data_IF_903508483766
#
_entry.id   IF_903508483766
#
_cell.length_a   1.000
_cell.length_b   1.000
_cell.length_c   1.000
_cell.angle_alpha   90.00
_cell.angle_beta   90.00
_cell.angle_gamma   90.00
#
_symmetry.space_group_name_H-M   'P 1'
#
loop_
_entity.id
_entity.type
_entity.pdbx_description
1 polymer ?
#
# COMPACT_ATOMS: atom_id res chain seq x y z
N UNK A 1 10.89 8.64 -0.59
CA UNK A 1 11.96 8.37 0.73
C UNK A 1 13.47 8.41 0.14
N UNK A 2 14.22 8.63 0.76
CA UNK A 2 15.96 8.45 0.30
C UNK A 2 16.77 8.37 1.04
N UNK A 3 17.60 7.52 0.62
CA UNK A 3 19.03 7.00 1.73
C UNK A 3 20.21 7.52 1.01
N UNK A 4 21.22 7.87 1.37
CA UNK A 4 22.32 8.08 -0.14
C UNK A 4 23.95 8.02 1.02
N UNK A 5 25.08 7.07 0.25
CA UNK A 5 25.92 7.20 1.23
C UNK A 5 27.07 7.60 0.03
N UNK A 6 28.41 7.09 0.56
CA UNK A 6 29.68 7.38 -0.75
C UNK A 6 30.82 6.14 -0.49
N UNK A 7 31.48 5.56 -1.34
CA UNK A 7 32.03 4.69 -1.12
C UNK A 7 33.94 4.90 -1.69
N UNK A 8 35.07 4.84 -0.79
CA UNK A 8 36.00 5.60 -1.66
C UNK A 8 36.75 4.32 -2.27
N UNK A 9 37.79 4.64 -3.27
CA UNK A 9 38.15 3.36 -3.99
C UNK A 9 40.05 3.96 -4.18
N UNK A 10 40.92 3.18 -4.19
CA UNK A 10 42.40 3.73 -4.84
C UNK A 10 42.65 2.51 -6.07
N UNK A 11 43.30 2.65 -6.89
CA UNK A 11 44.44 1.64 -7.62
C UNK A 11 45.84 2.34 -7.47
N UNK A 12 46.77 0.88 -7.46
CA UNK A 12 48.24 1.56 -7.21
C UNK A 12 48.45 1.79 -8.57
N UNK A 13 48.44 1.59 -9.38
CA UNK A 13 48.41 2.19 -10.67
C UNK A 13 48.01 3.63 -11.01
N UNK A 14 49.31 4.50 -10.87
CA UNK A 14 49.38 6.12 -11.29
C UNK A 14 48.41 6.28 -12.28
N UNK A 15 48.40 5.81 -13.50
CA UNK A 15 48.10 5.95 -14.85
C UNK A 15 46.62 5.24 -14.78
N UNK A 16 46.20 4.61 -14.15
CA UNK A 16 44.64 3.97 -14.38
C UNK A 16 43.88 4.85 -13.96
N UNK A 17 42.61 4.89 -14.38
CA UNK A 17 41.46 5.88 -14.41
C UNK A 17 40.07 4.36 -14.12
N UNK A 18 40.06 3.90 -12.82
CA UNK A 18 38.57 3.18 -12.43
C UNK A 18 37.56 4.26 -13.09
N UNK A 19 36.66 3.31 -13.32
CA UNK A 19 35.28 3.27 -13.46
C UNK A 19 34.35 2.90 -12.82
N UNK A 20 33.20 2.94 -12.28
CA UNK A 20 32.03 2.97 -11.40
C UNK A 20 30.86 2.25 -11.94
N UNK A 21 30.57 1.03 -12.24
CA UNK A 21 29.23 0.62 -12.78
C UNK A 21 28.03 0.42 -11.36
N UNK A 22 26.84 -0.06 -11.45
CA UNK A 22 25.91 -0.49 -10.80
C UNK A 22 25.17 -2.00 -11.08
N UNK A 23 24.99 -2.99 -10.19
CA UNK A 23 24.15 -3.78 -10.63
C UNK A 23 23.32 -4.33 -9.37
N UNK A 24 21.96 -4.96 -9.42
CA UNK A 24 21.20 -5.21 -8.74
C UNK A 24 21.61 -6.56 -7.99
N UNK A 25 21.96 -7.06 -6.99
CA UNK A 25 22.54 -8.05 -6.41
C UNK A 25 21.52 -9.10 -5.61
N UNK A 26 20.75 -8.86 -4.90
CA UNK A 26 19.37 -9.43 -4.57
C UNK A 26 18.54 -8.23 -4.31
N UNK A 27 16.56 -8.71 -4.55
CA UNK A 27 16.00 -7.94 -3.58
C UNK A 27 14.65 -8.93 -2.96
N UNK A 28 14.54 -8.59 -1.52
CA UNK A 28 13.51 -10.14 -1.24
C UNK A 28 13.17 -9.20 -0.38
N UNK A 29 11.26 -9.58 -0.19
CA UNK A 29 10.70 -9.16 0.91
C UNK A 29 10.49 -9.90 2.17
N UNK A 30 9.73 -9.83 2.98
CA UNK A 30 9.56 -10.39 4.02
C UNK A 30 8.20 -9.89 4.90
N UNK A 31 7.37 -10.46 5.43
CA UNK A 31 5.95 -10.37 5.88
C UNK A 31 5.86 -9.43 7.32
N UNK A 32 5.54 -8.87 7.90
CA UNK A 32 5.60 -8.31 9.16
C UNK A 32 6.03 -9.65 10.53
N UNK A 33 6.33 -10.62 10.31
CA UNK A 33 6.70 -11.68 11.31
C UNK A 33 8.40 -11.92 10.82
N UNK A 34 9.03 -11.44 10.03
CA UNK A 34 10.46 -11.14 9.65
C UNK A 34 11.29 -12.13 9.36
N UNK A 35 10.09 -13.15 8.80
CA UNK A 35 10.30 -14.61 8.79
C UNK A 35 9.59 -15.23 7.29
N UNK A 36 8.31 -15.22 7.02
CA UNK A 36 7.85 -15.15 5.55
C UNK A 36 8.16 -14.49 4.71
N UNK A 37 8.56 -15.12 3.41
CA UNK A 37 8.98 -14.30 2.55
C UNK A 37 7.55 -14.51 1.77
N UNK A 38 7.19 -12.94 0.22
CA UNK A 38 6.18 -13.00 -0.13
C UNK A 38 7.13 -12.01 -1.61
N UNK A 39 6.03 -13.07 -2.71
CA UNK A 39 6.80 -12.19 -3.95
C UNK A 39 6.59 -10.80 -4.26
N UNK A 40 7.36 -10.42 -4.91
CA UNK A 40 7.64 -9.16 -5.53
C UNK A 40 7.03 -9.10 -6.80
N UNK A 41 5.87 -8.62 -7.26
CA UNK A 41 5.61 -8.29 -8.97
C UNK A 41 6.66 -7.40 -9.73
N UNK A 42 6.52 -7.95 -11.26
CA UNK A 42 7.70 -7.53 -12.03
C UNK A 42 7.67 -5.72 -11.97
N UNK A 43 6.67 -5.24 -11.61
CA UNK A 43 6.78 -3.44 -11.35
C UNK A 43 7.39 -3.13 -10.27
N UNK A 44 6.90 -3.40 -9.17
CA UNK A 44 7.44 -3.30 -8.10
C UNK A 44 8.80 -3.63 -8.25
N UNK A 45 9.35 -5.06 -8.14
CA UNK A 45 11.39 -4.76 -8.48
C UNK A 45 11.61 -4.31 -9.28
N UNK A 46 10.82 -3.55 -10.37
CA UNK A 46 11.37 -2.64 -11.49
C UNK A 46 11.78 -1.16 -10.90
N UNK A 47 10.21 -0.52 -9.74
CA UNK A 47 10.70 0.20 -9.23
C UNK A 47 11.96 0.26 -8.24
N UNK A 48 11.81 -0.86 -7.58
CA UNK A 48 12.76 -1.01 -6.48
C UNK A 48 14.16 -0.73 -6.77
N UNK A 49 14.66 -1.32 -7.97
CA UNK A 49 16.02 -1.13 -8.78
C UNK A 49 16.21 0.29 -9.32
N UNK A 50 15.09 0.69 -9.75
CA UNK A 50 15.82 1.83 -10.54
C UNK A 50 15.42 3.02 -9.44
N UNK A 51 15.20 3.21 -8.20
CA UNK A 51 15.06 3.78 -7.45
C UNK A 51 16.90 3.66 -6.49
N UNK A 52 18.17 3.53 -6.99
CA UNK A 52 19.59 3.04 -6.53
C UNK A 52 19.90 3.64 -7.86
N UNK A 53 20.71 4.72 -7.78
CA UNK A 53 21.87 5.09 -8.81
C UNK A 53 22.87 5.88 -8.22
N UNK A 54 24.10 6.12 -8.94
CA UNK A 54 25.37 5.87 -8.56
C UNK A 54 26.16 7.31 -9.38
N UNK A 55 26.81 8.07 -8.91
CA UNK A 55 27.74 9.13 -9.41
C UNK A 55 28.78 9.12 -8.95
N UNK A 56 29.99 9.22 -9.70
CA UNK A 56 31.42 9.27 -9.72
C UNK A 56 31.72 10.80 -9.40
N UNK A 57 32.53 11.82 -8.52
CA UNK A 57 33.40 12.87 -8.50
C UNK A 57 34.34 12.68 -9.10
N UNK A 58 33.74 13.23 -10.43
CA UNK A 58 34.60 14.04 -11.27
C UNK A 58 36.27 13.97 -10.77
N UNK A 59 37.03 13.32 -11.09
CA UNK A 59 38.42 13.42 -11.00
C UNK A 59 39.21 12.39 -11.78
N UNK A 60 39.63 12.52 -13.03
CA UNK A 60 40.35 11.45 -13.70
C UNK A 60 41.79 11.01 -12.92
N UNK A 61 41.98 10.50 -11.80
CA UNK A 61 42.56 10.29 -10.54
C UNK A 61 42.53 8.46 -10.71
N UNK A 62 43.38 7.65 -10.16
CA UNK A 62 43.74 6.39 -9.56
C UNK A 62 42.86 5.95 -8.36
N UNK A 63 42.78 7.21 -7.65
CA UNK A 63 41.73 7.29 -6.67
C UNK A 63 40.14 7.64 -6.67
N UNK A 64 39.48 7.26 -5.86
CA UNK A 64 38.27 8.62 -6.04
C UNK A 64 36.88 8.16 -5.15
N UNK A 65 36.08 8.79 -5.31
CA UNK A 65 34.50 8.46 -4.79
C UNK A 65 33.51 8.05 -5.36
N UNK A 66 32.92 7.16 -5.27
CA UNK A 66 31.44 6.92 -5.46
C UNK A 66 30.44 7.49 -4.64
N UNK A 67 29.29 8.35 -5.10
CA UNK A 67 28.13 8.76 -4.31
C UNK A 67 26.85 7.64 -4.82
N UNK A 68 26.55 7.34 -3.90
CA UNK A 68 25.16 6.39 -4.00
C UNK A 68 24.15 6.76 -3.96
N UNK A 69 22.54 7.08 -4.26
CA UNK A 69 21.56 7.98 -3.54
C UNK A 69 20.41 6.67 -4.10
N UNK A 70 19.49 6.42 -2.98
CA UNK A 70 18.42 5.49 -3.56
C UNK A 70 17.49 6.66 -2.84
N UNK A 71 16.31 6.34 -4.07
CA UNK A 71 14.90 7.27 -4.21
C UNK A 71 13.73 6.74 -4.49
N UNK A 72 12.75 6.75 -3.64
CA UNK A 72 11.80 5.49 -4.41
C UNK A 72 10.30 6.72 -3.41
N UNK A 73 9.53 6.86 -4.23
CA UNK A 73 8.20 7.29 -3.79
C UNK A 73 7.25 6.36 -3.18
N UNK A 74 6.72 7.08 -1.82
CA UNK A 74 5.87 6.64 -1.11
C UNK A 74 4.86 5.61 -1.63
N UNK A 75 3.93 5.79 -2.48
CA UNK A 75 3.00 5.37 -3.56
C UNK A 75 3.85 4.23 -4.08
N UNK A 76 5.43 3.85 -4.28
CA UNK A 76 5.51 2.64 -5.42
C UNK A 76 5.57 1.50 -4.15
N UNK A 77 5.37 2.05 -2.62
CA UNK A 77 5.92 1.21 -1.33
C UNK A 77 4.33 0.74 -1.04
N UNK A 78 3.34 1.62 -0.94
CA UNK A 78 2.03 1.14 -0.76
C UNK A 78 1.44 -0.14 -0.37
N UNK A 79 2.21 -1.05 -1.08
CA UNK A 79 1.81 -2.74 -0.85
C UNK A 79 2.56 -3.19 0.17
N UNK A 80 3.32 -2.13 1.06
CA UNK A 80 4.11 -3.07 2.21
C UNK A 80 3.69 -2.79 3.37
N UNK A 81 2.32 -3.36 4.11
CA UNK A 81 1.82 -3.40 4.99
C UNK A 81 2.86 -3.13 6.48
N UNK A 82 2.25 -3.01 7.43
CA UNK A 82 2.98 -2.59 8.61
C UNK A 82 4.20 -3.82 9.33
N UNK A 83 5.58 -3.22 9.40
CA UNK A 83 6.54 -4.17 9.40
C UNK A 83 6.79 -4.89 8.57
N UNK A 84 6.07 -4.87 7.47
CA UNK A 84 6.57 -5.70 6.47
C UNK A 84 8.15 -5.19 5.68
N UNK A 85 9.11 -5.55 5.18
CA UNK A 85 10.14 -5.49 4.90
C UNK A 85 10.77 -5.58 3.39
N UNK A 86 11.25 -4.92 3.03
CA UNK A 86 12.19 -5.07 1.50
C UNK A 86 13.27 -4.74 1.92
N UNK A 87 14.11 -5.70 1.37
CA UNK A 87 15.99 -5.35 1.48
C UNK A 87 16.53 -5.47 -0.05
N UNK A 88 16.96 -4.98 -0.51
CA UNK A 88 17.34 -4.49 -1.88
C UNK A 88 18.90 -4.07 -1.85
N UNK A 89 19.81 -5.04 -2.27
CA UNK A 89 21.32 -5.23 -2.63
C UNK A 89 22.00 -5.15 -3.64
N UNK A 90 22.56 -3.67 -4.18
CA UNK A 90 23.32 -3.68 -4.88
C UNK A 90 24.62 -3.80 -4.70
N UNK A 91 25.44 -4.18 -5.92
CA UNK A 91 26.42 -4.16 -6.13
C UNK A 91 27.41 -2.59 -6.88
N UNK A 92 28.50 -2.22 -6.38
CA UNK A 92 28.94 -1.05 -7.04
C UNK A 92 30.27 -1.83 -7.15
N UNK A 93 30.68 -1.68 -8.54
CA UNK A 93 31.47 -2.49 -9.36
C UNK A 93 32.54 -1.48 -9.74
N UNK A 94 33.53 -1.62 -9.30
CA UNK A 94 34.99 -0.56 -9.85
C UNK A 94 35.98 -1.23 -10.51
N UNK A 95 35.94 -0.89 -11.68
CA UNK A 95 36.82 -1.46 -13.10
C UNK A 95 37.80 -0.30 -13.42
N UNK A 96 38.86 -1.38 -13.62
CA UNK A 96 40.75 -0.60 -13.78
C UNK A 96 40.71 -0.46 -15.26
N UNK A 97 41.57 0.05 -16.16
CA UNK A 97 42.06 -0.39 -17.54
C UNK A 97 42.23 -1.36 -18.05
N UNK A 98 42.87 -2.46 -16.94
CA UNK A 98 42.87 -3.45 -17.41
C UNK A 98 41.88 -5.12 -16.77
N UNK A 99 40.99 -4.29 -16.93
CA UNK A 99 39.60 -5.15 -16.79
C UNK A 99 39.70 -5.96 -15.20
N UNK A 100 40.28 -4.99 -14.08
CA UNK A 100 40.54 -5.96 -13.20
C UNK A 100 39.25 -5.23 -12.18
N UNK A 101 38.39 -5.83 -11.76
CA UNK A 101 37.56 -5.56 -10.45
C UNK A 101 37.69 -5.54 -9.11
N UNK A 102 37.07 -4.12 -8.34
CA UNK A 102 36.26 -4.55 -6.83
C UNK A 102 34.84 -4.41 -6.83
N UNK A 103 34.24 -5.50 -6.32
CA UNK A 103 33.08 -5.00 -5.78
C UNK A 103 33.06 -4.69 -4.33
N UNK A 104 32.06 -3.48 -4.20
CA UNK A 104 31.29 -3.36 -2.29
C UNK A 104 29.94 -3.05 -2.85
N UNK A 105 29.24 -4.18 -1.46
CA UNK A 105 27.75 -4.11 -1.59
C UNK A 105 27.11 -3.17 -0.70
N UNK A 106 26.13 -2.11 -1.79
CA UNK A 106 24.81 -1.39 -0.60
C UNK A 106 23.72 -1.90 -0.50
N UNK A 107 23.14 -2.07 1.06
CA UNK A 107 22.11 -3.01 1.02
C UNK A 107 21.26 -1.50 1.84
N UNK A 108 20.06 -1.62 1.01
CA UNK A 108 18.77 -0.58 1.64
C UNK A 108 18.06 -1.33 2.09
N UNK A 109 17.35 -1.28 3.37
CA UNK A 109 15.91 -2.10 4.16
C UNK A 109 15.31 -0.44 3.91
N UNK A 110 13.99 -1.20 3.53
CA UNK A 110 12.44 -0.32 3.74
C UNK A 110 12.18 -1.40 4.58
N UNK A 111 11.06 -0.50 5.66
CA UNK A 111 10.13 -0.50 6.31
C UNK A 111 8.84 -0.68 5.73
N UNK A 112 7.53 -1.28 6.01
CA UNK A 112 6.55 -0.57 5.38
C UNK A 112 5.97 -0.13 6.74
N UNK A 113 4.59 0.41 6.21
CA UNK A 113 3.68 0.96 7.18
C UNK A 113 2.46 1.16 6.56
N UNK A 114 1.28 1.07 7.98
CA UNK A 114 -0.04 0.85 7.57
C UNK A 114 -0.94 1.68 6.83
N UNK A 115 -1.46 1.37 5.75
CA UNK A 115 -2.46 2.36 5.14
C UNK A 115 -3.53 2.06 6.00
N UNK A 116 -4.66 3.04 5.42
CA UNK A 116 -6.00 3.21 5.84
C UNK A 116 -7.09 2.30 4.80
N UNK A 117 -7.85 1.29 4.90
CA UNK A 117 -8.78 1.25 3.92
C UNK A 117 -9.99 2.44 3.44
N UNK A 118 -10.04 2.30 2.17
CA UNK A 118 -11.20 3.41 1.37
C UNK A 118 -12.35 3.48 0.68
N UNK A 119 -13.24 4.01 1.14
CA UNK A 119 -14.53 3.53 0.44
C UNK A 119 -14.86 4.40 -1.02
N UNK A 120 -14.80 3.18 -1.81
CA UNK A 120 -14.94 3.96 -2.91
C UNK A 120 -16.48 3.82 -3.30
N UNK A 121 -17.35 5.15 -3.26
CA UNK A 121 -18.42 5.20 -3.43
C UNK A 121 -19.04 5.52 -4.37
N UNK A 122 -18.44 5.31 -5.68
CA UNK A 122 -18.93 6.46 -6.69
C UNK A 122 -19.45 5.27 -7.50
N UNK A 123 -19.69 4.45 -7.42
CA UNK A 123 -20.42 3.21 -8.26
C UNK A 123 -21.48 2.27 -7.20
N UNK A 124 -20.92 3.13 -6.35
CA UNK A 124 -22.46 1.96 -5.04
C UNK A 124 -23.27 2.58 -4.97
N UNK A 125 -24.32 1.62 -4.86
CA UNK A 125 -25.70 1.80 -3.96
C UNK A 125 -25.95 1.70 -2.60
N UNK A 126 -25.37 3.19 -2.05
CA UNK A 126 -25.85 3.58 -0.81
C UNK A 126 -26.95 4.33 -0.36
N UNK A 127 -27.91 4.43 -1.08
CA UNK A 127 -29.52 4.89 -0.91
C UNK A 127 -30.34 3.57 -0.99
N UNK A 128 -31.21 3.36 -0.41
CA UNK A 128 -32.89 2.50 -0.55
C UNK A 128 -33.42 3.08 0.05
N UNK A 129 -34.57 2.42 -0.78
CA UNK A 129 -36.21 3.17 -0.72
C UNK A 129 -37.30 2.08 -0.46
N UNK A 130 -38.04 1.99 0.63
CA UNK A 130 -38.93 0.78 0.95
C UNK A 130 -40.30 1.71 0.92
N UNK A 131 -41.32 1.02 0.50
CA UNK A 131 -42.72 1.11 -0.08
C UNK A 131 -43.90 0.69 1.03
N UNK A 132 -44.53 0.88 1.78
CA UNK A 132 -45.56 0.08 2.90
C UNK A 132 -46.65 -0.87 1.73
N UNK A 133 -46.32 -2.05 1.80
CA UNK A 133 -47.81 -2.74 0.90
C UNK A 133 -47.32 -2.96 -0.79
N UNK A 134 -45.91 -2.67 -0.54
CA UNK A 134 -45.70 -2.87 -2.11
C UNK A 134 -44.29 -3.27 -2.43
N UNK A 135 -43.49 -2.41 -1.59
CA UNK A 135 -41.72 -3.20 -1.15
C UNK A 135 -40.86 -2.90 -0.03
N UNK A 136 -41.00 -4.21 0.94
CA UNK A 136 -40.34 -4.49 1.64
C UNK A 136 -39.26 -4.70 2.24
N UNK A 137 -38.54 -4.26 1.36
CA UNK A 137 -36.90 -4.75 1.36
C UNK A 137 -36.13 -3.74 0.07
N UNK A 138 -35.37 -3.55 0.57
CA UNK A 138 -34.21 -2.60 -0.25
C UNK A 138 -33.13 -3.51 0.00
N UNK A 139 -31.66 -2.65 -0.89
CA UNK A 139 -30.55 -4.06 -0.64
C UNK A 139 -29.31 -3.01 -1.67
N UNK A 140 -27.74 -3.03 -1.10
CA UNK A 140 -27.05 -2.31 -2.08
C UNK A 140 -25.95 -2.94 -1.89
N UNK A 141 -24.15 -2.39 -2.98
CA UNK A 141 -23.14 -2.85 -1.63
C UNK A 141 -22.25 -1.41 -1.69
N UNK A 142 -21.03 -1.83 -1.06
CA UNK A 142 -20.47 -0.85 -0.75
C UNK A 142 -18.93 -1.66 -1.03
N UNK A 143 -18.38 -0.45 -1.81
CA UNK A 143 -16.73 -1.07 -2.47
C UNK A 143 -15.74 -0.64 -1.63
N UNK A 144 -14.85 -1.26 -0.94
CA UNK A 144 -13.89 -0.96 -0.47
C UNK A 144 -12.55 -1.46 -1.00
N UNK A 145 -11.32 -1.01 -0.67
CA UNK A 145 -9.78 -1.29 -0.92
C UNK A 145 -8.99 -0.92 0.07
N UNK A 146 -7.87 -1.84 0.15
CA UNK A 146 -6.88 -1.33 1.24
C UNK A 146 -5.56 -1.70 0.47
N UNK A 147 -4.55 -0.53 0.33
CA UNK A 147 -3.37 -0.81 -0.41
C UNK A 147 -2.04 -1.78 0.17
N UNK A 148 -2.74 -2.24 1.81
CA UNK A 148 -1.94 -3.35 2.10
C UNK A 148 -2.14 -4.44 1.72
N UNK A 149 -1.59 -5.20 1.21
CA UNK A 149 -2.12 -6.71 0.68
C UNK A 149 -2.21 -7.88 1.38
N UNK A 150 -1.97 -7.76 2.60
CA UNK A 150 -1.94 -8.69 3.61
C UNK A 150 -2.91 -7.97 4.54
N UNK A 151 -3.60 -7.01 4.24
CA UNK A 151 -4.97 -6.09 5.34
C UNK A 151 -6.00 -7.35 4.90
N UNK A 152 -6.71 -7.49 5.95
CA UNK A 152 -8.38 -8.21 6.30
C UNK A 152 -9.57 -7.17 6.77
N UNK A 153 -9.71 -6.23 5.94
CA UNK A 153 -10.76 -4.91 6.87
C UNK A 153 -11.68 -5.67 7.16
N UNK A 154 -12.69 -5.14 8.34
CA UNK A 154 -13.68 -5.75 8.44
C UNK A 154 -14.82 -4.81 8.83
N UNK A 155 -16.05 -4.66 8.60
CA UNK A 155 -17.01 -4.05 8.44
C UNK A 155 -18.07 -4.03 9.84
N UNK A 156 -18.42 -3.16 9.91
CA UNK A 156 -19.96 -3.17 11.75
C UNK A 156 -20.58 -1.71 10.60
N UNK A 157 -21.69 -1.82 10.96
CA UNK A 157 -22.90 -0.57 11.06
C UNK A 157 -23.30 -0.32 12.31
N UNK A 158 -23.49 0.82 12.35
CA UNK A 158 -24.15 1.87 13.22
C UNK A 158 -25.23 2.74 12.99
N UNK A 159 -26.40 2.71 13.97
CA UNK A 159 -27.74 3.50 13.18
C UNK A 159 -27.42 5.03 13.32
N UNK A 160 -27.02 5.89 13.19
CA UNK A 160 -26.33 7.49 12.82
C UNK A 160 -27.59 8.40 13.56
N UNK A 161 -28.61 8.17 13.04
CA UNK A 161 -30.13 8.54 13.13
C UNK A 161 -31.48 7.75 12.79
N UNK A 162 -32.44 7.79 13.35
CA UNK A 162 -33.72 7.51 12.82
C UNK A 162 -34.65 8.75 12.76
N UNK A 163 -35.58 9.57 11.51
CA UNK A 163 -36.20 10.42 11.59
C UNK A 163 -37.78 10.03 11.04
N UNK A 164 -39.06 10.55 11.73
CA UNK A 164 -40.18 10.43 10.69
C UNK A 164 -40.93 11.74 10.87
N UNK A 165 -41.64 11.70 9.70
CA UNK A 165 -42.34 13.11 8.97
C UNK A 165 -43.75 12.75 8.91
N UNK A 166 -44.93 13.65 9.06
CA UNK A 166 -46.04 13.28 8.84
C UNK A 166 -46.12 13.85 7.62
N UNK A 167 -47.38 13.10 7.18
CA UNK A 167 -47.62 13.41 5.46
C UNK A 167 -47.65 15.14 4.95
N UNK A 168 -47.55 15.99 5.32
CA UNK A 168 -46.84 17.33 4.84
C UNK A 168 -45.43 17.41 5.03
N UNK A 169 -44.84 16.45 5.27
CA UNK A 169 -43.20 16.39 4.87
C UNK A 169 -42.45 17.32 5.54
N UNK A 170 -43.02 18.30 6.55
CA UNK A 170 -42.27 18.99 7.19
C UNK A 170 -42.38 18.69 9.18
N UNK A 171 -43.67 18.42 9.60
CA UNK A 171 -43.38 17.93 10.55
C UNK A 171 -43.77 16.59 11.39
N UNK A 172 -42.21 16.22 12.33
CA UNK A 172 -41.71 15.95 12.85
C UNK A 172 -43.18 14.96 13.44
N UNK A 173 -42.64 13.22 13.42
CA UNK A 173 -43.71 12.14 14.08
C UNK A 173 -42.83 11.88 14.94
N UNK A 174 -42.95 11.70 16.36
CA UNK A 174 -42.08 11.09 17.43
C UNK A 174 -42.60 9.64 17.53
N UNK A 175 -41.60 9.23 16.95
CA UNK A 175 -41.60 7.34 16.91
C UNK A 175 -41.45 7.20 18.10
N UNK A 176 -42.18 5.98 18.69
CA UNK A 176 -42.56 4.92 20.38
C UNK A 176 -40.42 4.43 20.19
N UNK A 177 -40.06 3.93 21.32
CA UNK A 177 -38.58 3.55 21.44
C UNK A 177 -38.98 1.83 20.46
N UNK A 178 -39.87 1.27 20.42
CA UNK A 178 -39.84 -0.10 19.75
C UNK A 178 -40.24 0.22 18.55
N UNK A 179 -40.95 1.22 17.79
CA UNK A 179 -40.34 1.65 16.37
C UNK A 179 -38.82 1.89 15.80
N UNK A 180 -38.71 2.87 16.94
CA UNK A 180 -37.33 2.96 16.82
C UNK A 180 -36.39 1.85 16.48
N UNK A 181 -36.50 0.98 17.41
CA UNK A 181 -35.53 -0.90 17.79
C UNK A 181 -35.93 -1.37 15.97
N UNK A 182 -36.80 -1.48 15.72
CA UNK A 182 -37.36 -2.48 14.65
C UNK A 182 -37.05 -1.41 13.07
N UNK A 183 -37.07 0.03 13.24
CA UNK A 183 -36.13 0.22 11.73
C UNK A 183 -34.35 0.43 12.00
N UNK A 184 -34.11 -0.03 12.82
CA UNK A 184 -33.21 0.10 13.10
C UNK A 184 -32.17 -1.26 13.29
N UNK A 185 -33.16 -2.08 13.53
CA UNK A 185 -32.86 -3.59 13.35
C UNK A 185 -33.18 -3.93 11.82
N UNK A 186 -33.83 -3.59 10.97
CA UNK A 186 -34.13 -3.63 9.82
C UNK A 186 -32.64 -3.50 8.68
N UNK A 187 -31.82 -2.84 9.21
CA UNK A 187 -30.70 -2.99 8.62
C UNK A 187 -29.63 -3.52 8.58
N UNK A 188 -29.33 -4.50 7.89
CA UNK A 188 -27.78 -5.46 8.16
C UNK A 188 -26.45 -5.31 7.03
N UNK A 189 -25.76 -5.77 7.69
CA UNK A 189 -24.54 -5.23 6.89
C UNK A 189 -23.96 -6.96 6.47
N UNK A 190 -23.18 -7.15 5.41
CA UNK A 190 -22.80 -8.94 4.98
C UNK A 190 -21.82 -8.84 4.43
N UNK A 191 -20.47 -9.01 4.44
CA UNK A 191 -19.04 -9.58 3.71
C UNK A 191 -19.44 -10.38 3.21
N UNK A 192 -18.54 -10.62 1.89
CA UNK A 192 -18.74 -11.80 1.17
C UNK A 192 -17.37 -13.08 2.01
N UNK A 193 -17.18 -14.04 1.65
CA UNK A 193 -16.86 -15.14 2.74
C UNK A 193 -14.92 -14.86 2.06
N UNK A 194 -15.15 -14.35 0.79
CA UNK A 194 -13.40 -13.76 0.83
C UNK A 194 -12.98 -12.85 1.36
N UNK A 195 -12.29 -13.13 2.32
CA UNK A 195 -11.45 -11.21 2.80
C UNK A 195 -10.33 -11.29 2.56
N UNK A 196 -10.41 -10.56 1.40
CA UNK A 196 -9.12 -9.97 0.46
C UNK A 196 -8.82 -8.73 1.06
N UNK A 197 -7.87 -7.37 0.96
CA UNK A 197 -7.45 -6.61 1.22
C UNK A 197 -8.28 -5.28 0.61
N UNK A 198 -9.16 -5.64 -0.80
CA UNK A 198 -10.09 -5.43 -1.68
C UNK A 198 -11.48 -5.79 -1.37
N UNK A 199 -12.52 -5.46 -1.81
CA UNK A 199 -13.85 -6.41 -1.76
C UNK A 199 -14.52 -5.26 -1.71
N UNK A 200 -16.42 -5.95 -1.63
CA UNK A 200 -17.23 -5.03 -1.21
C UNK A 200 -18.26 -5.84 0.09
N UNK A 201 -18.94 -4.86 0.70
CA UNK A 201 -19.86 -4.86 1.93
C UNK A 201 -21.49 -4.87 0.90
N UNK A 202 -22.29 -5.75 1.22
CA UNK A 202 -23.48 -6.00 1.11
C UNK A 202 -24.58 -5.26 2.15
N UNK A 203 -25.29 -4.28 2.11
CA UNK A 203 -26.23 -4.11 2.76
C UNK A 203 -27.35 -4.54 2.38
N UNK A 204 -28.23 -4.55 3.27
CA UNK A 204 -30.21 -5.18 3.48
C UNK A 204 -31.03 -4.42 4.62
N UNK A 205 -31.54 -3.64 3.88
CA UNK A 205 -33.09 -3.44 4.68
C UNK A 205 -33.90 -3.98 4.36
N UNK A 206 -35.02 -4.56 5.28
CA UNK A 206 -35.85 -5.61 5.17
C UNK A 206 -36.68 -5.35 6.66
N UNK A 207 -38.01 -5.13 6.48
CA UNK A 207 -39.14 -4.75 7.30
C UNK A 207 -40.26 -5.63 7.21
N UNK A 208 -40.76 -6.74 8.20
CA UNK A 208 -41.92 -7.25 7.81
C UNK A 208 -43.39 -6.61 8.20
#
# INVERSE_FOLDING_TARGET
>A
LSDSGSITFSDVDLTNRPEASKATHSISALRSDGSTSFDLTQDQLADLTNAFSISTVAGATNSGTVNWDYSILESQLDFLAANETVTAVFNIVITDNDEQTATQQVTVNITGANDAPVISASNDNIAGSITEGSSLSDSGSISFADSDLDDRPTATEDTKSVSALRADGTTPLALTSAQQQAIEAAFSISTPNTNTNDGSINWTYSID
#
